data_IF_832163462377
#
_entry.id   IF_832163462377
#
_cell.length_a   1.000
_cell.length_b   1.000
_cell.length_c   1.000
_cell.angle_alpha   90.00
_cell.angle_beta   90.00
_cell.angle_gamma   90.00
#
_symmetry.space_group_name_H-M   'P 1'
#
loop_
_entity.id
_entity.type
_entity.pdbx_description
1 polymer ?
#
# COMPACT_ATOMS: atom_id res chain seq x y z
N UNK A 1 9.01 -29.32 5.54
CA UNK A 1 9.92 -27.94 6.29
C UNK A 1 11.40 -27.95 6.65
N UNK A 2 12.07 -27.73 5.90
CA UNK A 2 13.48 -27.86 6.32
C UNK A 2 14.05 -26.97 7.35
N UNK A 3 15.49 -26.85 7.92
CA UNK A 3 15.57 -26.09 8.72
C UNK A 3 16.37 -24.74 8.31
N UNK A 4 16.49 -24.65 6.80
CA UNK A 4 16.87 -23.68 6.21
C UNK A 4 15.91 -22.88 5.70
N UNK A 5 14.81 -23.59 5.41
CA UNK A 5 13.42 -22.84 4.60
C UNK A 5 12.72 -21.86 6.08
N UNK A 6 12.98 -22.65 7.36
CA UNK A 6 12.72 -22.23 8.59
C UNK A 6 13.66 -20.55 8.33
N UNK A 7 14.75 -20.30 8.12
CA UNK A 7 15.96 -19.41 8.85
C UNK A 7 15.19 -17.95 7.56
N UNK A 8 14.94 -18.78 6.11
CA UNK A 8 14.55 -17.63 5.30
C UNK A 8 13.54 -17.42 5.38
N UNK A 9 12.16 -17.77 5.94
CA UNK A 9 10.98 -17.52 6.41
C UNK A 9 10.87 -16.23 7.43
N UNK A 10 11.91 -16.41 8.78
CA UNK A 10 12.57 -15.35 10.17
C UNK A 10 12.78 -14.36 9.10
N UNK A 11 13.82 -14.57 8.61
CA UNK A 11 14.72 -13.53 7.53
C UNK A 11 14.17 -12.53 6.95
N UNK A 12 12.95 -13.16 5.63
CA UNK A 12 12.15 -11.85 5.07
C UNK A 12 10.59 -11.20 6.28
N UNK A 13 10.16 -12.09 6.96
CA UNK A 13 9.35 -11.86 8.06
C UNK A 13 9.56 -10.73 8.81
N UNK A 14 11.26 -10.53 10.12
CA UNK A 14 11.93 -9.42 10.04
C UNK A 14 12.15 -8.43 9.10
N UNK A 15 12.50 -8.78 7.79
CA UNK A 15 12.74 -7.48 6.98
C UNK A 15 11.58 -6.94 6.32
N UNK A 16 10.27 -7.54 5.99
CA UNK A 16 9.20 -7.01 6.34
C UNK A 16 8.72 -5.91 7.46
N UNK A 17 8.70 -6.43 8.20
CA UNK A 17 8.18 -5.77 9.52
C UNK A 17 9.47 -4.25 9.56
N UNK A 18 10.74 -4.63 9.13
CA UNK A 18 11.50 -3.58 9.28
C UNK A 18 11.42 -2.59 7.97
N UNK A 19 11.21 -2.64 6.72
CA UNK A 19 10.49 -2.06 6.03
C UNK A 19 9.22 -1.54 6.38
N UNK A 20 8.04 -2.04 7.08
CA UNK A 20 6.69 -1.45 7.40
C UNK A 20 6.92 -0.18 8.25
N UNK A 21 7.77 -0.51 9.18
CA UNK A 21 8.63 0.32 9.83
C UNK A 21 9.21 1.76 9.55
N UNK A 22 9.87 1.52 8.75
CA UNK A 22 10.23 2.85 7.81
C UNK A 22 9.87 3.22 6.50
N UNK A 23 8.16 3.44 6.97
CA UNK A 23 7.07 3.70 5.50
C UNK A 23 7.94 2.85 4.49
N UNK A 24 8.86 2.32 4.40
CA UNK A 24 9.24 1.19 3.06
C UNK A 24 7.76 0.63 2.86
N UNK A 25 6.86 0.92 2.35
CA UNK A 25 5.90 0.24 2.07
C UNK A 25 5.35 -0.34 0.76
N UNK A 26 6.09 -0.41 -0.27
CA UNK A 26 6.41 -1.12 -1.62
C UNK A 26 7.28 -2.53 -1.02
N UNK A 27 8.47 -2.16 -0.26
CA UNK A 27 9.45 -3.04 0.09
C UNK A 27 8.85 -4.00 1.05
N UNK A 28 7.91 -4.06 1.91
CA UNK A 28 6.74 -4.47 3.17
C UNK A 28 5.78 -5.38 2.49
N UNK A 29 5.47 -4.50 1.20
CA UNK A 29 4.29 -5.59 0.55
C UNK A 29 4.81 -6.55 -0.43
N UNK A 30 5.78 -5.82 -1.30
CA UNK A 30 6.65 -7.28 -2.08
C UNK A 30 6.96 -8.09 -1.30
N UNK A 31 7.92 -8.01 0.39
CA UNK A 31 7.91 -9.15 0.68
C UNK A 31 6.75 -9.96 1.17
N UNK A 32 5.80 -8.94 1.75
CA UNK A 32 4.71 -9.91 2.15
C UNK A 32 3.96 -10.91 1.05
N UNK A 33 4.13 -10.27 -0.34
CA UNK A 33 3.69 -11.22 -1.58
C UNK A 33 4.86 -12.63 -1.04
N UNK A 34 5.53 -12.42 -1.36
CA UNK A 34 6.40 -13.44 -1.32
C UNK A 34 6.28 -14.26 -0.47
N UNK A 35 6.59 -14.33 0.86
CA UNK A 35 5.92 -14.78 2.17
C UNK A 35 4.82 -16.04 1.65
N UNK A 36 3.60 -14.67 1.74
CA UNK A 36 2.09 -15.30 1.21
C UNK A 36 2.42 -17.08 0.14
N UNK A 37 3.16 -16.19 -0.81
CA UNK A 37 3.51 -17.59 -1.90
C UNK A 37 4.15 -19.09 -1.35
N UNK A 38 4.30 -19.17 -0.04
CA UNK A 38 4.88 -19.74 0.63
C UNK A 38 3.69 -20.74 1.32
N UNK A 39 3.50 -22.25 0.33
CA UNK A 39 1.92 -23.05 1.31
C UNK A 39 2.31 -23.24 2.70
N UNK A 40 3.94 -23.74 3.09
CA UNK A 40 3.84 -23.75 4.24
C UNK A 40 4.74 -22.67 5.16
N UNK A 41 4.38 -21.66 5.04
CA UNK A 41 3.99 -20.54 5.74
C UNK A 41 3.68 -20.53 7.21
N UNK A 42 4.69 -20.44 8.45
CA UNK A 42 3.43 -20.53 9.58
C UNK A 42 3.15 -19.28 9.94
N UNK A 43 2.07 -19.81 10.35
CA UNK A 43 0.65 -18.89 10.64
C UNK A 43 0.84 -17.45 11.16
N UNK A 44 1.72 -17.58 12.06
CA UNK A 44 1.79 -15.90 13.11
C UNK A 44 2.72 -14.92 11.87
N UNK A 45 3.54 -15.72 10.74
CA UNK A 45 4.36 -14.89 9.96
C UNK A 45 3.05 -14.87 8.78
N UNK A 46 2.14 -15.57 8.40
CA UNK A 46 1.07 -15.23 7.61
C UNK A 46 0.15 -14.49 7.96
N UNK A 47 0.03 -14.13 9.22
CA UNK A 47 -1.14 -13.48 9.68
C UNK A 47 -0.24 -12.03 9.36
N UNK A 48 0.93 -11.92 9.80
CA UNK A 48 1.44 -10.35 9.76
C UNK A 48 1.47 -10.25 8.59
N UNK A 49 2.22 -10.97 7.18
CA UNK A 49 2.10 -10.17 5.80
C UNK A 49 0.58 -10.10 5.27
N UNK A 50 -0.36 -10.97 6.02
CA UNK A 50 -1.52 -10.35 5.72
C UNK A 50 -1.91 -9.13 5.73
N UNK A 51 -1.35 -8.75 7.40
CA UNK A 51 -1.89 -7.55 8.03
C UNK A 51 -1.13 -6.10 7.16
N UNK A 52 0.09 -6.61 6.77
CA UNK A 52 0.79 -5.29 6.19
C UNK A 52 0.06 -5.35 4.70
N UNK A 53 -0.74 -6.43 4.27
CA UNK A 53 -0.94 -6.15 2.74
C UNK A 53 -2.50 -4.95 2.99
N UNK A 54 -2.90 -5.40 4.41
CA UNK A 54 -4.48 -4.74 4.55
C UNK A 54 -3.84 -2.97 5.05
N UNK A 55 -2.62 -3.17 5.55
CA UNK A 55 -2.43 -1.59 5.77
C UNK A 55 -1.79 -0.87 4.28
N UNK A 56 -1.98 -1.28 3.24
CA UNK A 56 -1.38 -1.04 2.10
C UNK A 56 -2.34 0.39 1.50
N UNK A 57 -3.53 0.44 1.76
CA UNK A 57 -4.86 1.59 1.48
C UNK A 57 -4.59 1.58 0.06
N UNK A 58 -3.69 1.09 -0.56
CA UNK A 58 -3.80 1.52 -2.41
C UNK A 58 -4.11 -0.44 -3.08
N UNK A 59 -4.09 -0.88 -2.39
CA UNK A 59 -4.33 -1.96 -2.92
C UNK A 59 -5.72 -2.68 -2.91
N UNK A 60 -6.49 -3.17 -4.04
CA UNK A 60 -7.63 -3.74 -4.64
C UNK A 60 -8.02 -4.96 -3.50
N UNK A 61 -7.21 -5.57 -2.93
CA UNK A 61 -7.41 -6.78 -2.25
C UNK A 61 -6.92 -6.48 -0.44
N UNK A 62 -6.81 -5.33 -0.36
CA UNK A 62 -6.25 -5.43 0.89
C UNK A 62 -7.89 -5.29 2.25
N UNK A 63 -8.80 -5.07 1.74
CA UNK A 63 -9.70 -5.42 2.74
C UNK A 63 -9.60 -6.76 3.25
N UNK A 64 -9.58 -7.90 2.04
CA UNK A 64 -9.84 -9.37 2.00
C UNK A 64 -8.37 -9.87 2.55
N UNK A 65 -7.26 -9.31 2.63
CA UNK A 65 -6.24 -9.24 3.44
C UNK A 65 -6.40 -9.54 4.91
N UNK A 66 -7.00 -8.14 5.46
CA UNK A 66 -6.99 -7.53 6.82
C UNK A 66 -7.96 -8.78 7.18
N UNK A 67 -9.06 -8.93 6.51
CA UNK A 67 -10.20 -10.56 7.23
C UNK A 67 -9.21 -11.50 6.75
N UNK A 68 -8.28 -11.97 6.52
CA UNK A 68 -7.29 -12.77 6.36
C UNK A 68 -6.66 -12.96 7.35
N UNK A 69 -5.94 -11.90 7.36
CA UNK A 69 -4.91 -11.30 8.57
C UNK A 69 -5.52 -11.50 10.22
N UNK A 70 -6.96 -11.15 10.06
CA UNK A 70 -7.52 -11.62 11.77
C UNK A 70 -7.64 -13.34 11.53
N UNK A 71 -8.44 -13.88 10.66
CA UNK A 71 -9.01 -15.36 10.20
C UNK A 71 -7.60 -16.17 11.04
N UNK A 72 -6.26 -16.02 10.23
CA UNK A 72 -5.25 -16.80 10.71
C UNK A 72 -4.75 -16.29 12.05
N UNK A 73 -4.93 -15.14 12.28
CA UNK A 73 -4.10 -14.72 13.74
C UNK A 73 -5.20 -15.81 14.85
N UNK A 74 -6.82 -15.28 14.68
CA UNK A 74 -7.19 -16.35 15.19
C UNK A 74 -6.69 -18.02 15.66
N UNK A 75 -6.69 -18.72 14.39
CA UNK A 75 -6.03 -19.72 14.13
C UNK A 75 -5.01 -20.21 14.93
N UNK A 76 -4.09 -18.79 14.84
CA UNK A 76 -2.93 -19.21 15.20
C UNK A 76 -3.20 -19.27 16.85
N UNK A 77 -3.93 -18.26 17.44
CA UNK A 77 -3.90 -18.46 18.64
C UNK A 77 -4.88 -19.55 18.85
N UNK A 78 -5.48 -20.53 18.40
CA UNK A 78 -6.53 -21.41 18.76
C UNK A 78 -5.10 -22.97 19.05
N UNK A 79 -3.97 -22.12 18.08
CA UNK A 79 -2.68 -23.61 18.85
C UNK A 79 -1.54 -23.08 19.41
N UNK A 80 -1.47 -21.98 19.95
CA UNK A 80 -0.45 -21.26 20.36
C UNK A 80 -1.12 -19.95 21.03
N UNK A 81 -1.53 -20.36 22.76
CA UNK A 81 -1.54 -19.71 23.77
C UNK A 81 -0.91 -18.68 24.01
N UNK A 82 -0.23 -17.68 23.19
CA UNK A 82 0.55 -16.98 23.84
C UNK A 82 0.69 -15.01 23.93
N UNK A 83 1.23 -14.34 24.72
CA UNK A 83 0.97 -12.88 24.55
C UNK A 83 1.05 -12.29 23.07
N UNK A 84 2.00 -13.26 22.38
CA UNK A 84 2.24 -12.48 21.22
C UNK A 84 1.37 -12.67 19.91
N UNK A 85 0.33 -13.86 20.25
CA UNK A 85 -0.60 -14.05 19.02
C UNK A 85 -1.84 -13.61 19.81
N UNK A 86 -1.86 -13.39 20.52
CA UNK A 86 -3.32 -12.55 21.46
C UNK A 86 -2.84 -10.69 20.60
N UNK A 87 -1.07 -9.70 21.20
CA UNK A 87 -1.14 -8.95 20.36
C UNK A 87 -1.72 -9.08 19.20
N UNK A 88 -1.18 -10.31 18.04
CA UNK A 88 -1.02 -9.54 16.83
C UNK A 88 -2.76 -9.53 16.66
N UNK A 89 -3.01 -10.86 17.05
CA UNK A 89 -4.99 -10.52 16.78
C UNK A 89 -5.21 -9.63 17.27
N UNK A 90 -5.01 -8.69 18.21
CA UNK A 90 -5.68 -6.93 18.51
C UNK A 90 -5.02 -5.98 17.52
N UNK A 91 -3.69 -6.12 16.77
CA UNK A 91 -3.33 -5.92 15.78
C UNK A 91 -4.08 -5.68 14.47
N UNK A 92 -3.67 -7.08 14.28
CA UNK A 92 -5.30 -7.39 13.17
C UNK A 92 -6.31 -6.84 12.98
N UNK A 93 -7.34 -7.05 13.98
CA UNK A 93 -8.78 -6.36 14.17
C UNK A 93 -8.38 -5.12 14.42
N UNK A 94 -7.64 -4.03 14.74
CA UNK A 94 -7.35 -2.83 14.60
C UNK A 94 -7.20 -2.37 13.05
N UNK A 95 -6.11 -2.79 12.31
CA UNK A 95 -5.78 -2.51 11.22
C UNK A 95 -7.30 -3.18 10.16
N UNK A 96 -7.92 -4.06 10.28
CA UNK A 96 -9.42 -4.36 10.03
C UNK A 96 -10.24 -3.76 10.16
N UNK A 97 -10.65 -2.75 11.05
CA UNK A 97 -11.38 -2.03 11.96
C UNK A 97 -10.87 -0.57 10.55
N UNK A 98 -9.59 0.16 10.38
CA UNK A 98 -9.36 0.81 9.82
C UNK A 98 -9.64 0.79 8.35
N UNK A 99 -9.27 -0.58 8.14
CA UNK A 99 -9.76 -0.81 6.51
C UNK A 99 -10.74 -0.67 6.34
N UNK A 100 -12.16 -1.11 6.75
CA UNK A 100 -13.27 -0.77 6.87
C UNK A 100 -13.70 0.37 7.18
N UNK A 101 -13.64 1.53 7.68
CA UNK A 101 -13.92 2.68 7.68
C UNK A 101 -13.32 3.34 6.33
N UNK A 102 -11.67 3.24 5.77
CA UNK A 102 -11.80 3.83 4.48
C UNK A 102 -12.53 3.45 3.59
N UNK A 103 -12.74 2.08 3.60
CA UNK A 103 -13.18 1.32 1.95
C UNK A 103 -14.80 2.06 2.34
N UNK A 104 -15.52 2.17 3.02
CA UNK A 104 -17.34 2.90 3.54
C UNK A 104 -17.02 4.18 3.32
N UNK A 105 -15.64 5.03 3.33
CA UNK A 105 -15.67 6.40 3.27
C UNK A 105 -15.11 6.52 1.89
N UNK A 106 -14.50 5.79 0.81
CA UNK A 106 -14.65 5.77 -0.32
C UNK A 106 -15.90 5.40 -1.11
N UNK A 107 -16.13 4.42 -0.69
CA UNK A 107 -17.76 4.00 -1.43
C UNK A 107 -19.11 4.99 -1.13
N UNK A 108 -18.96 5.70 0.01
CA UNK A 108 -19.16 7.23 -0.04
C UNK A 108 -19.22 8.41 -0.65
N UNK A 109 -18.00 8.78 -1.31
CA UNK A 109 -17.57 9.46 -1.98
C UNK A 109 -17.33 9.21 -3.62
N UNK A 110 -17.74 8.03 -3.77
CA UNK A 110 -18.00 7.45 -5.25
C UNK A 110 -19.14 8.02 -5.47
N UNK A 111 -20.33 7.33 -4.24
CA UNK A 111 -22.00 7.80 -4.88
C UNK A 111 -22.05 9.29 -4.98
N UNK A 112 -21.31 9.93 -4.57
CA UNK A 112 -21.53 11.65 -4.44
C UNK A 112 -21.04 12.08 -5.77
N UNK A 113 -19.72 11.60 -6.07
CA UNK A 113 -19.23 12.03 -7.37
C UNK A 113 -20.31 11.25 -8.35
N UNK A 114 -20.95 10.35 -8.51
CA UNK A 114 -21.98 9.75 -9.41
C UNK A 114 -23.11 10.78 -10.05
N UNK A 115 -23.44 11.42 -8.18
CA UNK A 115 -24.80 12.68 -8.50
C UNK A 115 -24.32 13.81 -9.25
N UNK A 116 -22.99 14.27 -8.45
CA UNK A 116 -22.84 15.28 -9.49
C UNK A 116 -22.39 15.50 -10.85
N UNK A 117 -22.20 14.12 -11.35
CA UNK A 117 -21.95 14.22 -13.04
C UNK A 117 -23.46 13.90 -13.71
N UNK A 118 -24.83 13.58 -13.19
CA UNK A 118 -25.91 13.19 -13.32
C UNK A 118 -26.56 14.97 -13.39
N UNK A 119 -26.09 15.34 -12.25
CA UNK A 119 -26.43 17.17 -12.29
C UNK A 119 -26.04 17.95 -13.44
N UNK A 120 -24.64 17.75 -13.52
CA UNK A 120 -24.17 18.15 -14.64
C UNK A 120 -24.75 17.94 -16.09
N UNK A 121 -24.90 16.48 -16.29
CA UNK A 121 -25.51 16.40 -17.40
C UNK A 121 -26.91 17.23 -18.03
N UNK A 122 -27.94 16.87 -17.01
CA UNK A 122 -28.60 17.46 -17.08
C UNK A 122 -28.88 19.15 -17.41
N UNK A 123 -27.62 19.64 -16.99
CA UNK A 123 -28.07 21.11 -17.71
C UNK A 123 -27.65 21.67 -18.87
N UNK A 124 -27.39 20.84 -19.82
CA UNK A 124 -26.65 20.88 -20.78
C UNK A 124 -27.60 20.43 -21.95
N UNK A 125 -28.82 20.25 -22.20
CA UNK A 125 -29.64 19.51 -23.56
C UNK A 125 -30.73 21.28 -23.22
N UNK A 126 -30.76 22.04 -23.00
CA UNK A 126 -31.48 22.98 -22.62
C UNK A 126 -31.03 24.24 -23.08
N UNK A 127 -29.66 24.40 -24.53
CA UNK A 127 -29.47 25.59 -25.49
C UNK A 127 -29.83 24.95 -26.82
N UNK A 128 -31.07 24.78 -27.18
CA UNK A 128 -31.21 24.92 -28.95
C UNK A 128 -32.36 26.45 -29.07
N UNK A 129 -31.78 27.14 -29.45
CA UNK A 129 -32.36 28.62 -29.28
C UNK A 129 -32.32 29.50 -29.65
N UNK A 130 -31.65 29.67 -31.27
CA UNK A 130 -31.57 30.53 -32.38
C UNK A 130 -30.55 32.40 -32.19
N UNK A 131 -29.62 32.52 -32.84
CA UNK A 131 -29.07 33.61 -32.88
C UNK A 131 -27.75 34.06 -33.92
N UNK A 132 -27.41 34.26 -35.09
CA UNK A 132 -27.17 34.88 -35.54
C UNK A 132 -25.72 34.60 -36.52
N UNK A 133 -25.68 34.95 -37.71
CA UNK A 133 -24.32 34.56 -38.10
C UNK A 133 -23.76 36.44 -38.14
N UNK A 134 -22.26 35.83 -37.95
CA UNK A 134 -21.31 37.00 -37.67
C UNK A 134 -19.97 37.03 -38.49
N UNK A 135 -19.42 37.38 -39.31
CA UNK A 135 -18.51 37.08 -39.97
C UNK A 135 -16.75 37.16 -39.46
N UNK A 136 -15.82 36.61 -40.50
CA UNK A 136 -14.31 36.34 -40.40
C UNK A 136 -13.67 37.71 -39.97
N UNK A 137 -12.51 37.40 -39.57
CA UNK A 137 -11.28 37.88 -39.93
C UNK A 137 -10.32 37.00 -38.99
N UNK A 138 -9.32 36.12 -39.16
CA UNK A 138 -8.28 36.36 -40.17
C UNK A 138 -6.83 36.71 -38.57
N UNK A 139 -6.11 35.93 -38.94
CA UNK A 139 -4.94 36.33 -37.81
C UNK A 139 -3.75 35.36 -37.25
N UNK A 140 -2.79 35.19 -38.69
CA UNK A 140 -1.93 34.27 -38.62
C UNK A 140 -0.55 34.24 -37.54
N UNK A 141 0.44 33.31 -37.46
CA UNK A 141 1.70 33.50 -36.46
C UNK A 141 1.92 33.27 -35.35
N UNK A 142 2.93 32.62 -34.80
CA UNK A 142 3.62 31.70 -35.42
C UNK A 142 4.45 30.88 -34.20
N UNK A 143 5.08 30.10 -35.05
CA UNK A 143 5.87 28.82 -34.69
C UNK A 143 7.17 29.52 -33.23
N UNK A 144 7.06 28.53 -32.04
CA UNK A 144 7.69 28.02 -31.04
C UNK A 144 7.95 26.76 -30.79
N UNK A 145 8.89 26.14 -31.14
CA UNK A 145 9.54 25.24 -30.73
C UNK A 145 11.11 25.55 -29.58
N UNK A 146 10.42 24.92 -28.50
CA UNK A 146 12.19 24.38 -27.90
C UNK A 146 11.59 23.37 -26.59
N UNK A 147 12.10 22.17 -27.25
CA UNK A 147 12.77 20.82 -25.94
C UNK A 147 13.68 21.50 -25.25
N UNK A 148 13.39 21.05 -23.79
CA UNK A 148 14.85 20.96 -22.96
C UNK A 148 14.26 20.10 -21.57
N UNK A 149 14.16 19.17 -21.56
CA UNK A 149 14.41 18.42 -20.34
C UNK A 149 15.98 18.74 -19.14
N UNK A 150 15.67 18.43 -18.24
CA UNK A 150 17.06 17.92 -17.60
C UNK A 150 16.87 16.87 -16.57
N UNK A 151 17.60 15.98 -16.71
CA UNK A 151 18.52 15.22 -16.04
C UNK A 151 17.87 14.99 -14.66
N UNK A 152 17.59 13.14 -14.46
CA UNK A 152 17.62 12.61 -13.67
C UNK A 152 18.74 12.57 -12.88
N UNK A 153 19.30 13.28 -11.99
CA UNK A 153 20.49 12.77 -10.88
C UNK A 153 20.65 11.60 -10.63
N UNK A 154 20.89 10.53 -10.46
CA UNK A 154 20.66 9.19 -9.77
C UNK A 154 21.77 9.64 -8.79
N UNK A 155 21.72 9.61 -7.17
CA UNK A 155 22.56 9.61 -5.98
C UNK A 155 22.53 8.50 -5.58
N UNK A 156 23.74 8.06 -5.81
CA UNK A 156 24.17 7.07 -5.39
C UNK A 156 24.83 7.02 -4.30
N UNK A 157 23.64 6.28 -3.04
CA UNK A 157 24.56 6.56 -1.37
C UNK A 157 24.99 5.56 -1.42
N UNK A 158 26.84 5.89 -1.79
CA UNK A 158 27.85 4.65 -1.24
C UNK A 158 28.06 4.62 0.02
N UNK A 159 27.57 3.26 0.93
CA UNK A 159 28.49 2.62 1.32
C UNK A 159 28.72 3.23 2.96
N UNK A 160 27.77 3.24 4.12
CA UNK A 160 28.20 3.56 4.97
C UNK A 160 28.28 2.32 5.96
N UNK A 161 29.91 1.94 6.09
CA UNK A 161 30.68 0.85 6.59
C UNK A 161 30.13 1.47 8.37
N UNK A 162 29.27 0.56 9.47
CA UNK A 162 29.71 1.23 10.30
C UNK A 162 31.14 0.47 11.19
N UNK A 163 31.52 1.74 11.90
CA UNK A 163 32.72 1.34 12.60
C UNK A 163 32.33 1.30 13.68
N UNK A 164 32.49 -0.47 14.14
CA UNK A 164 32.15 -1.25 15.16
C UNK A 164 33.42 -0.67 16.08
N UNK A 165 33.25 0.12 17.36
CA UNK A 165 33.53 0.58 18.23
C UNK A 165 34.02 -0.73 19.24
N UNK A 166 34.91 -1.67 19.07
CA UNK A 166 35.35 -2.78 20.41
C UNK A 166 35.50 -2.32 21.26
N UNK A 167 34.44 -2.55 22.49
CA UNK A 167 34.92 -1.78 24.22
C UNK A 167 36.03 -2.74 24.57
N UNK A 168 36.82 -2.21 25.53
CA UNK A 168 37.54 -2.67 25.92
C UNK A 168 37.78 -3.55 26.62
N UNK A 169 38.78 -4.62 27.17
CA UNK A 169 38.86 -6.11 28.14
C UNK A 169 38.62 -5.25 29.56
N UNK A 170 37.49 -6.00 30.21
CA UNK A 170 37.74 -5.83 31.95
C UNK A 170 38.71 -6.89 32.20
N UNK A 171 39.25 -5.88 33.21
CA UNK A 171 40.35 -6.95 33.55
C UNK A 171 39.48 -7.83 35.08
#
# INVERSE_FOLDING_TARGET
>A
MTDNLKRTFFALDRAMLEAHREDRDEDAEHTARILLGYAELPLLIRARACMVLGCSGVADDALDMAKEAVRVAELGLTLIDDDLAKQLLADCRTVLAEVEAAHTQRAAEEDLDELVEEAESETAEQEDGDGAKGNAEEGQAAAGEKASGPSRTITDPAKATPHYSTPPPTK
#
